data_IF_640577464187
#
_entry.id   IF_640577464187
#
_cell.length_a   1.000
_cell.length_b   1.000
_cell.length_c   1.000
_cell.angle_alpha   90.00
_cell.angle_beta   90.00
_cell.angle_gamma   90.00
#
_symmetry.space_group_name_H-M   'P 1'
#
loop_
_entity.id
_entity.type
_entity.pdbx_description
1 polymer ?
#
# COMPACT_ATOMS: atom_id res chain seq x y z
N UNK A 1 0.48 -25.23 16.14
CA UNK A 1 0.21 -24.39 17.14
C UNK A 1 -0.73 -22.83 16.87
N UNK A 2 -0.65 -22.62 15.72
CA UNK A 2 -2.03 -21.99 15.51
C UNK A 2 -3.62 -22.40 16.23
N UNK A 3 -3.55 -23.38 16.04
CA UNK A 3 -4.74 -24.33 16.46
C UNK A 3 -5.49 -23.75 18.20
N UNK A 4 -4.26 -23.81 18.86
CA UNK A 4 -4.51 -23.13 19.83
C UNK A 4 -4.50 -21.84 20.46
N UNK A 5 -4.77 -20.85 18.74
CA UNK A 5 -4.79 -19.59 19.45
C UNK A 5 -6.52 -19.44 18.61
N UNK A 6 -7.32 -19.53 19.73
CA UNK A 6 -9.02 -19.12 19.82
C UNK A 6 -9.12 -18.94 19.05
N UNK A 7 -8.16 -17.16 19.11
CA UNK A 7 -9.32 -15.93 17.70
C UNK A 7 -8.55 -16.62 16.25
N UNK A 8 -7.78 -17.10 16.02
CA UNK A 8 -7.67 -17.22 14.53
C UNK A 8 -8.99 -18.10 13.93
N UNK A 9 -9.41 -18.75 14.58
CA UNK A 9 -10.91 -19.46 14.30
C UNK A 9 -11.80 -18.58 13.82
N UNK A 10 -11.74 -17.58 14.39
CA UNK A 10 -13.07 -16.42 14.19
C UNK A 10 -12.50 -15.36 13.49
N UNK A 11 -11.85 -15.35 12.29
CA UNK A 11 -11.19 -14.51 11.97
C UNK A 11 -11.87 -14.08 10.50
N UNK A 12 -12.72 -13.21 10.61
CA UNK A 12 -13.57 -13.07 9.32
C UNK A 12 -12.96 -12.92 8.13
N UNK A 13 -13.64 -13.48 7.08
CA UNK A 13 -13.03 -13.64 5.65
C UNK A 13 -12.91 -12.31 5.09
N UNK A 14 -13.26 -11.22 5.24
CA UNK A 14 -13.05 -9.56 5.00
C UNK A 14 -11.63 -8.96 5.84
N UNK A 15 -11.40 -9.91 6.38
CA UNK A 15 -10.02 -9.20 7.32
C UNK A 15 -8.77 -9.02 6.67
N UNK A 16 -8.30 -7.85 6.88
CA UNK A 16 -6.87 -7.50 6.38
C UNK A 16 -5.73 -7.90 6.44
N UNK A 17 -4.91 -8.57 5.88
CA UNK A 17 -3.62 -8.95 6.50
C UNK A 17 -2.77 -7.63 6.17
N UNK A 18 -2.13 -7.02 7.45
CA UNK A 18 -1.35 -6.43 6.76
C UNK A 18 0.16 -6.71 7.23
N UNK A 19 1.11 -7.18 6.53
CA UNK A 19 2.65 -7.35 6.93
C UNK A 19 3.43 -5.80 7.56
N UNK A 20 4.37 -6.10 8.54
CA UNK A 20 5.18 -5.13 8.79
C UNK A 20 6.56 -5.61 9.29
N UNK A 21 7.33 -5.07 8.99
CA UNK A 21 8.80 -5.04 9.21
C UNK A 21 9.85 -5.59 7.95
N UNK A 22 10.52 -5.99 8.01
CA UNK A 22 11.97 -6.14 6.96
C UNK A 22 11.31 -6.95 6.17
N UNK A 23 10.82 -8.73 6.07
CA UNK A 23 10.24 -9.63 6.07
C UNK A 23 9.44 -8.96 4.68
N UNK A 24 8.56 -8.47 5.20
CA UNK A 24 7.21 -7.77 4.44
C UNK A 24 7.80 -7.24 3.30
N UNK A 25 8.49 -6.06 3.64
CA UNK A 25 9.27 -4.84 2.69
C UNK A 25 10.00 -5.48 2.11
N UNK A 26 11.10 -6.50 1.69
CA UNK A 26 11.43 -7.58 0.76
C UNK A 26 10.42 -8.05 0.15
N UNK A 27 9.72 -8.76 0.07
CA UNK A 27 8.74 -9.40 -0.14
C UNK A 27 7.47 -8.63 -1.24
N UNK A 28 7.33 -7.19 -0.74
CA UNK A 28 6.61 -6.23 -1.44
C UNK A 28 7.71 -5.56 -2.39
N UNK A 29 9.14 -5.58 -2.28
CA UNK A 29 9.74 -4.85 -2.89
C UNK A 29 9.82 -6.12 -4.18
N UNK A 30 10.58 -7.44 -3.90
CA UNK A 30 10.31 -8.40 -4.40
C UNK A 30 9.63 -8.46 -5.57
N UNK A 31 8.28 -8.50 -5.57
CA UNK A 31 6.61 -8.80 -6.35
C UNK A 31 6.92 -6.93 -7.16
N UNK A 32 7.45 -6.24 -6.43
CA UNK A 32 7.51 -4.69 -7.64
C UNK A 32 8.35 -4.71 -8.39
N UNK A 33 9.60 -5.22 -8.57
CA UNK A 33 10.39 -5.53 -9.24
C UNK A 33 10.02 -6.55 -10.51
N UNK A 34 9.29 -7.59 -9.84
CA UNK A 34 8.91 -8.84 -10.64
C UNK A 34 7.70 -8.09 -11.80
N UNK A 35 7.06 -7.24 -11.71
CA UNK A 35 6.19 -6.70 -11.94
C UNK A 35 6.39 -5.36 -12.87
N UNK A 36 7.73 -5.05 -12.60
CA UNK A 36 8.21 -3.44 -13.07
C UNK A 36 7.74 -2.38 -13.12
N UNK A 37 7.00 -2.47 -11.85
CA UNK A 37 6.07 -1.47 -11.08
C UNK A 37 7.11 -0.20 -10.97
N UNK A 38 6.74 1.21 -11.37
CA UNK A 38 7.56 1.91 -11.41
C UNK A 38 7.69 3.13 -10.36
N UNK A 39 6.41 3.15 -9.16
CA UNK A 39 6.48 3.50 -8.19
C UNK A 39 7.61 3.02 -6.77
N UNK A 40 8.55 3.62 -6.06
CA UNK A 40 9.08 3.19 -5.22
C UNK A 40 8.34 3.65 -3.65
N UNK A 41 7.63 3.05 -4.09
CA UNK A 41 5.90 3.13 -2.45
C UNK A 41 5.99 1.67 -2.20
N UNK A 42 6.34 1.42 -1.04
CA UNK A 42 6.36 0.41 0.04
C UNK A 42 4.84 0.06 0.94
N UNK A 43 4.52 1.49 0.99
CA UNK A 43 3.60 1.82 2.11
C UNK A 43 1.75 1.41 1.13
N UNK A 44 1.29 0.25 2.12
CA UNK A 44 -0.47 0.03 1.72
C UNK A 44 -0.11 -0.62 0.13
N UNK A 45 1.60 -1.24 -0.12
CA UNK A 45 1.54 -2.02 -1.42
C UNK A 45 0.60 -3.36 -1.42
N UNK A 46 -0.04 -3.83 -2.17
CA UNK A 46 -1.04 -4.95 -2.47
C UNK A 46 -0.25 -6.17 -2.53
N UNK A 47 -0.22 -7.27 -2.58
CA UNK A 47 0.11 -8.55 -3.19
C UNK A 47 -0.92 -9.50 -2.61
N UNK A 48 -1.16 -10.01 -3.75
CA UNK A 48 -2.20 -11.34 -3.89
C UNK A 48 -1.56 -12.77 -3.26
N UNK A 49 -2.27 -13.51 -2.75
CA UNK A 49 -2.09 -14.68 -1.81
C UNK A 49 -0.91 -15.74 -3.18
N UNK A 50 -1.45 -15.75 -4.50
CA UNK A 50 -1.12 -16.17 -5.53
C UNK A 50 0.56 -15.60 -6.10
N UNK A 51 0.43 -14.27 -5.78
CA UNK A 51 1.88 -14.24 -6.07
C UNK A 51 2.70 -14.12 -5.05
N UNK A 52 2.62 -14.17 -3.67
CA UNK A 52 3.32 -14.57 -2.59
C UNK A 52 3.70 -16.07 -3.02
N UNK A 53 2.71 -16.87 -2.91
CA UNK A 53 3.05 -18.58 -3.25
C UNK A 53 3.94 -18.55 -4.44
N UNK A 54 4.03 -17.30 -5.78
CA UNK A 54 5.04 -17.81 -7.14
C UNK A 54 6.48 -17.95 -6.24
N UNK A 55 6.23 -16.18 -5.34
CA UNK A 55 7.39 -15.92 -4.94
C UNK A 55 8.51 -17.28 -4.01
N UNK A 56 7.36 -17.50 -2.94
CA UNK A 56 7.55 -18.25 -2.14
C UNK A 56 7.99 -19.46 -2.66
N UNK A 57 7.65 -20.50 -3.59
CA UNK A 57 7.68 -21.87 -4.20
C UNK A 57 9.22 -21.45 -5.23
N UNK A 58 9.49 -20.27 -5.61
CA UNK A 58 10.69 -20.17 -6.15
C UNK A 58 12.08 -19.88 -4.97
N UNK A 59 11.90 -19.14 -4.61
CA UNK A 59 13.08 -18.67 -3.23
C UNK A 59 13.25 -20.38 -2.38
N UNK A 60 11.79 -20.94 -2.14
CA UNK A 60 12.31 -22.32 -1.31
C UNK A 60 13.00 -23.26 -1.86
N UNK A 61 13.48 -22.87 -3.40
CA UNK A 61 14.30 -24.25 -4.11
C UNK A 61 15.96 -23.61 -4.13
N UNK A 62 15.81 -22.58 -3.75
CA UNK A 62 17.23 -21.83 -4.45
C UNK A 62 18.38 -21.86 -2.61
N UNK A 63 19.19 -21.61 -3.69
CA UNK A 63 20.80 -22.11 -2.26
C UNK A 63 20.42 -20.52 -1.76
N UNK A 64 21.63 -20.63 -0.65
CA UNK A 64 21.84 -18.99 -0.31
C UNK A 64 22.66 -17.89 -1.48
N UNK A 65 23.43 -18.73 -1.98
CA UNK A 65 23.98 -17.39 -3.01
C UNK A 65 23.21 -17.04 -3.97
N UNK A 66 22.06 -17.81 -4.52
CA UNK A 66 20.98 -17.64 -5.63
C UNK A 66 20.11 -16.31 -4.81
N UNK A 67 19.61 -16.85 -3.90
CA UNK A 67 19.02 -16.24 -2.85
C UNK A 67 19.28 -14.99 -2.56
N UNK A 68 20.55 -14.54 -2.11
CA UNK A 68 21.50 -13.12 -2.21
C UNK A 68 21.36 -12.56 -3.09
N UNK A 69 21.49 -12.90 -4.58
CA UNK A 69 21.02 -12.30 -5.80
C UNK A 69 19.64 -11.69 -6.65
N UNK A 70 18.76 -12.22 -5.09
CA UNK A 70 17.07 -11.80 -5.82
C UNK A 70 16.59 -10.34 -5.97
N UNK A 71 16.63 -9.33 -6.73
CA UNK A 71 16.72 -8.35 -7.23
C UNK A 71 14.92 -8.04 -5.99
N UNK A 72 15.77 -6.82 -4.78
CA UNK A 72 14.27 -6.53 -3.85
C UNK A 72 14.71 -7.22 -2.33
N UNK A 73 15.16 -8.26 -2.59
CA UNK A 73 15.96 -8.93 -1.30
C UNK A 73 16.92 -8.11 -0.82
N UNK A 74 17.85 -7.62 0.06
CA UNK A 74 18.26 -7.21 0.96
C UNK A 74 19.52 -8.70 1.66
N UNK A 75 20.38 -8.24 1.15
CA UNK A 75 21.76 -9.63 0.69
C UNK A 75 21.88 -10.29 2.26
N UNK A 76 21.83 -9.32 3.51
CA UNK A 76 22.07 -9.72 4.80
C UNK A 76 20.75 -10.22 5.43
N UNK A 77 19.71 -10.39 4.63
CA UNK A 77 18.52 -11.09 5.30
C UNK A 77 18.27 -12.61 4.35
N UNK A 78 19.22 -12.76 3.19
CA UNK A 78 18.75 -13.32 2.42
C UNK A 78 18.71 -15.24 3.28
N UNK A 79 19.81 -15.17 3.97
CA UNK A 79 19.35 -16.81 4.92
C UNK A 79 18.18 -17.01 5.78
N UNK A 80 17.64 -15.99 6.60
CA UNK A 80 16.67 -16.00 7.47
C UNK A 80 15.21 -15.99 6.27
N UNK A 81 15.29 -15.42 4.99
CA UNK A 81 14.07 -15.13 4.28
C UNK A 81 13.23 -16.01 3.90
N UNK A 82 13.89 -17.62 3.45
CA UNK A 82 12.96 -18.49 3.06
C UNK A 82 12.06 -19.53 4.40
N UNK A 83 12.63 -19.04 5.74
CA UNK A 83 12.22 -19.80 6.64
C UNK A 83 11.40 -18.76 7.05
N UNK A 84 11.46 -17.46 7.03
CA UNK A 84 10.35 -16.49 7.15
C UNK A 84 8.66 -16.61 6.56
N UNK A 85 9.53 -16.46 5.29
CA UNK A 85 8.08 -16.90 3.97
C UNK A 85 7.23 -18.16 4.47
N UNK A 86 8.18 -19.52 4.81
CA UNK A 86 7.33 -20.39 5.39
C UNK A 86 6.67 -19.68 6.20
N UNK A 87 6.87 -19.42 7.67
CA UNK A 87 6.08 -18.72 8.48
C UNK A 87 4.37 -18.44 8.10
N UNK A 88 5.34 -17.25 7.00
CA UNK A 88 4.02 -16.46 6.73
C UNK A 88 3.06 -17.24 6.04
N UNK A 89 3.50 -18.34 5.12
CA UNK A 89 3.09 -19.39 4.35
C UNK A 89 1.59 -20.14 5.21
N UNK A 90 2.02 -20.30 6.25
CA UNK A 90 1.73 -21.41 7.29
C UNK A 90 0.10 -20.58 7.72
N UNK A 91 0.77 -19.16 7.87
CA UNK A 91 -0.42 -18.45 8.65
C UNK A 91 -1.36 -18.03 7.65
N UNK A 92 -1.22 -17.66 6.29
CA UNK A 92 -2.29 -17.38 4.85
C UNK A 92 -2.73 -18.74 5.03
N UNK A 93 -2.30 -20.41 4.71
CA UNK A 93 -3.19 -21.18 4.38
C UNK A 93 -3.98 -21.40 5.41
N UNK A 94 -3.31 -21.23 6.69
CA UNK A 94 -4.46 -21.15 7.92
C UNK A 94 -5.85 -20.57 8.13
N UNK A 95 -5.95 -19.45 7.90
CA UNK A 95 -6.74 -18.39 7.78
C UNK A 95 -7.45 -18.39 6.67
N UNK A 96 -6.76 -18.46 5.43
CA UNK A 96 -7.64 -18.59 4.18
C UNK A 96 -7.46 -16.74 3.44
N UNK A 97 -6.33 -16.44 3.72
CA UNK A 97 -6.59 -14.99 3.61
C UNK A 97 -6.23 -14.83 1.61
N UNK A 98 -6.70 -13.94 1.04
CA UNK A 98 -6.38 -13.65 -0.29
C UNK A 98 -5.50 -12.39 -0.56
N UNK A 99 -4.73 -11.62 0.45
CA UNK A 99 -4.28 -10.54 -0.39
C UNK A 99 -3.18 -10.55 0.94
N UNK A 100 -1.88 -9.72 0.93
CA UNK A 100 -1.17 -8.99 1.88
C UNK A 100 -1.14 -7.65 1.56
N UNK A 101 -1.60 -6.88 2.53
CA UNK A 101 -0.50 -5.47 2.33
C UNK A 101 0.20 -5.22 3.11
N UNK A 102 1.02 -4.58 2.28
CA UNK A 102 2.82 -4.40 3.19
C UNK A 102 2.74 -3.03 3.52
N UNK A 103 2.95 -2.77 5.11
CA UNK A 103 3.21 -1.71 5.88
C UNK A 103 4.89 -1.11 5.60
N UNK A 104 4.85 0.30 4.84
CA UNK A 104 6.13 0.83 4.42
C UNK A 104 6.56 1.44 6.21
N UNK A 105 5.82 1.17 6.83
CA UNK A 105 6.19 1.56 8.23
C UNK A 105 7.02 0.68 9.33
N UNK A 106 7.44 0.74 10.29
CA UNK A 106 7.30 -0.13 11.34
C UNK A 106 7.09 0.35 12.73
N UNK A 107 7.57 -0.27 14.01
CA UNK A 107 7.50 -0.14 15.63
C UNK A 107 7.39 0.93 15.55
N UNK A 108 9.22 1.41 14.98
CA UNK A 108 10.01 2.39 15.22
C UNK A 108 9.42 3.93 14.43
N UNK A 109 8.60 3.91 13.60
CA UNK A 109 7.61 4.77 12.72
C UNK A 109 6.39 5.39 13.80
N UNK A 110 5.74 3.93 13.83
CA UNK A 110 4.79 3.77 15.03
C UNK A 110 4.79 4.20 16.74
N UNK A 111 6.10 4.51 16.97
CA UNK A 111 6.11 4.84 18.23
C UNK A 111 7.30 6.42 18.36
N UNK A 112 7.70 6.90 17.35
CA UNK A 112 7.77 8.23 17.02
C UNK A 112 6.54 9.00 16.56
N UNK A 113 5.13 8.41 15.69
CA UNK A 113 4.53 9.04 15.65
C UNK A 113 3.39 9.04 16.59
N UNK A 114 3.55 8.06 17.77
CA UNK A 114 2.77 8.67 18.64
C UNK A 114 3.36 9.69 19.80
N UNK A 115 4.85 9.65 19.75
CA UNK A 115 5.41 10.78 20.42
C UNK A 115 4.88 12.52 19.93
N UNK A 116 5.08 12.06 18.98
CA UNK A 116 4.93 13.55 18.35
C UNK A 116 3.84 14.27 17.90
N UNK A 117 2.91 13.14 18.19
CA UNK A 117 1.43 13.46 18.01
C UNK A 117 0.75 13.00 18.86
N UNK A 118 0.75 13.43 20.50
CA UNK A 118 -0.16 12.86 21.10
C UNK A 118 -1.45 13.20 20.93
N UNK A 119 -1.94 11.91 20.70
CA UNK A 119 -3.65 11.73 20.36
C UNK A 119 -4.22 11.60 21.97
N UNK A 120 -5.48 12.15 22.36
CA UNK A 120 -6.18 11.90 23.46
C UNK A 120 -7.56 11.07 23.07
N UNK A 121 -7.24 10.57 21.53
CA UNK A 121 -8.21 10.01 20.78
C UNK A 121 -8.00 8.60 20.58
N UNK A 122 -8.53 7.59 20.15
CA UNK A 122 -7.69 5.88 19.70
C UNK A 122 -7.78 5.99 18.31
N UNK A 123 -7.91 7.22 17.43
CA UNK A 123 -7.79 7.44 16.10
C UNK A 123 -6.50 8.48 15.64
N UNK A 124 -5.49 8.16 15.48
CA UNK A 124 -4.17 9.12 15.76
C UNK A 124 -4.62 10.54 14.15
N UNK A 125 -5.68 10.08 13.35
CA UNK A 125 -5.43 10.89 12.59
C UNK A 125 -7.73 10.91 11.95
N UNK A 126 -7.88 11.93 12.07
CA UNK A 126 -9.12 11.92 11.89
C UNK A 126 -9.79 11.75 10.35
N UNK A 127 -8.80 12.27 9.73
CA UNK A 127 -9.22 12.12 8.47
C UNK A 127 -7.88 11.46 7.20
N UNK A 128 -7.55 10.01 7.34
CA UNK A 128 -6.47 9.24 6.83
C UNK A 128 -6.55 9.74 5.56
N UNK A 129 -7.17 9.64 4.68
CA UNK A 129 -7.77 9.97 3.03
C UNK A 129 -6.72 11.25 3.04
N UNK A 130 -7.70 12.33 3.51
CA UNK A 130 -6.86 13.47 3.20
C UNK A 130 -5.69 13.85 3.66
N UNK A 131 -4.82 13.16 4.74
CA UNK A 131 -3.47 12.90 5.27
C UNK A 131 -2.59 12.42 4.26
N UNK A 132 -3.15 10.88 3.61
CA UNK A 132 -2.20 10.65 2.49
C UNK A 132 -2.47 11.31 1.30
N UNK A 133 -3.76 11.84 0.80
CA UNK A 133 -3.36 13.11 -0.54
C UNK A 133 -2.45 14.04 -0.21
N UNK A 134 -2.51 14.70 1.08
CA UNK A 134 -1.49 15.85 1.27
C UNK A 134 -0.15 15.40 1.27
N UNK A 135 0.40 13.86 2.08
CA UNK A 135 1.73 13.42 1.51
C UNK A 135 1.96 13.10 -0.01
N UNK A 136 0.57 12.48 -0.55
CA UNK A 136 1.01 12.08 -1.90
C UNK A 136 1.62 13.82 -3.13
N UNK A 137 0.72 14.79 -2.80
CA UNK A 137 0.89 15.94 -3.06
C UNK A 137 2.03 16.61 -3.00
N UNK A 138 3.09 16.81 -1.69
CA UNK A 138 4.04 17.04 -1.29
C UNK A 138 4.66 16.07 -2.40
N UNK A 139 4.89 14.80 -2.25
CA UNK A 139 5.97 13.37 -2.36
C UNK A 139 6.32 14.19 -4.23
N UNK A 140 5.17 14.45 -4.87
CA UNK A 140 5.00 14.80 -6.11
C UNK A 140 4.89 15.96 -6.64
N UNK A 141 5.34 16.76 -5.37
CA UNK A 141 5.74 18.68 -5.84
C UNK A 141 4.54 18.93 -6.68
N UNK A 142 3.33 19.05 -6.11
CA UNK A 142 1.93 19.36 -6.65
C UNK A 142 1.78 20.66 -6.95
N UNK A 143 0.93 21.66 -7.53
CA UNK A 143 1.16 22.64 -7.21
C UNK A 143 -0.65 23.23 -6.43
N UNK A 144 -0.42 22.84 -5.25
CA UNK A 144 -1.42 22.48 -4.20
C UNK A 144 -2.32 23.79 -4.68
N UNK A 145 -2.44 24.83 -4.38
CA UNK A 145 -3.54 25.91 -4.94
C UNK A 145 -4.34 25.65 -6.30
N UNK A 146 -3.88 24.92 -7.33
CA UNK A 146 -4.08 24.70 -8.52
C UNK A 146 -4.62 23.70 -8.53
N UNK A 147 -4.67 22.23 -7.72
CA UNK A 147 -5.37 21.33 -6.99
C UNK A 147 -6.51 21.19 -6.42
N UNK A 148 -6.23 22.13 -5.43
CA UNK A 148 -7.41 22.67 -4.56
C UNK A 148 -8.74 23.38 -5.44
N UNK A 149 -8.42 24.18 -6.40
CA UNK A 149 -9.05 24.91 -7.25
C UNK A 149 -9.86 24.09 -8.17
N UNK A 150 -9.34 23.20 -8.89
CA UNK A 150 -9.99 21.87 -9.62
C UNK A 150 -10.51 21.06 -8.86
N UNK A 151 -10.51 20.40 -7.61
CA UNK A 151 -11.12 19.87 -6.55
C UNK A 151 -12.35 20.62 -6.49
N UNK A 152 -12.26 21.73 -5.85
CA UNK A 152 -13.40 22.84 -5.84
C UNK A 152 -14.20 22.68 -6.71
N UNK A 153 -13.68 23.08 -8.43
CA UNK A 153 -14.90 23.80 -9.11
C UNK A 153 -15.70 21.34 -9.47
N UNK A 154 -14.82 21.08 -10.02
CA UNK A 154 -15.03 19.50 -9.91
C UNK A 154 -16.73 19.33 -8.59
N UNK A 155 -16.22 19.82 -7.74
CA UNK A 155 -17.15 19.24 -6.53
C UNK A 155 -18.59 19.97 -6.55
N UNK A 156 -18.24 21.19 -6.86
CA UNK A 156 -19.71 21.86 -7.65
C UNK A 156 -20.35 21.02 -8.52
N UNK A 157 -19.77 21.36 -9.63
CA UNK A 157 -20.10 20.14 -10.94
C UNK A 157 -21.19 18.97 -10.51
N UNK A 158 -20.08 17.99 -9.51
CA UNK A 158 -20.10 16.62 -9.51
C UNK A 158 -21.99 16.53 -8.56
N UNK A 159 -22.27 18.23 -7.53
CA UNK A 159 -23.43 18.60 -7.02
C UNK A 159 -24.20 19.00 -7.90
N UNK A 160 -24.12 19.71 -8.66
CA UNK A 160 -25.16 20.05 -9.56
C UNK A 160 -25.72 19.41 -10.51
N UNK A 161 -24.88 18.61 -11.17
CA UNK A 161 -25.30 17.60 -12.17
C UNK A 161 -25.52 16.51 -11.65
N UNK A 162 -25.70 16.23 -10.51
CA UNK A 162 -26.59 15.00 -9.83
C UNK A 162 -28.19 14.02 -10.33
N UNK A 163 -28.68 15.26 -10.51
CA UNK A 163 -29.71 14.48 -10.97
C UNK A 163 -29.48 13.78 -12.49
N UNK A 164 -28.47 13.96 -13.35
CA UNK A 164 -27.62 13.93 -14.73
C UNK A 164 -26.88 12.60 -14.79
N UNK A 165 -25.64 12.39 -13.35
CA UNK A 165 -25.01 11.51 -13.09
C UNK A 165 -25.51 10.23 -13.11
N UNK A 166 -26.48 10.71 -11.30
CA UNK A 166 -27.13 9.64 -10.59
C UNK A 166 -26.38 8.97 -9.88
N UNK A 167 -24.65 9.38 -9.83
CA UNK A 167 -24.04 8.38 -9.07
C UNK A 167 -24.13 8.80 -7.57
N UNK A 168 -24.04 7.69 -6.92
CA UNK A 168 -23.35 7.68 -5.05
C UNK A 168 -22.95 8.55 -4.47
N UNK A 169 -23.24 8.97 -3.55
CA UNK A 169 -22.51 10.45 -2.72
C UNK A 169 -20.98 9.80 -2.51
N UNK A 170 -20.77 8.29 -2.42
CA UNK A 170 -18.89 7.73 -2.16
C UNK A 170 -18.61 8.15 -3.35
N UNK A 171 -18.85 8.56 -4.02
CA UNK A 171 -18.18 8.86 -5.64
C UNK A 171 -16.96 10.45 -4.88
N UNK A 172 -17.29 11.07 -4.55
CA UNK A 172 -17.07 12.49 -3.91
C UNK A 172 -15.28 12.17 -3.19
N UNK A 173 -15.13 10.51 -2.74
CA UNK A 173 -13.92 10.42 -2.25
C UNK A 173 -13.18 10.41 -3.33
N UNK A 174 -13.63 9.82 -4.66
CA UNK A 174 -12.99 9.41 -5.92
C UNK A 174 -12.76 10.58 -6.71
N UNK A 175 -13.86 10.86 -6.38
CA UNK A 175 -13.36 12.63 -6.99
C UNK A 175 -12.02 13.86 -6.39
N UNK A 176 -12.33 13.25 -5.27
CA UNK A 176 -11.38 14.58 -4.04
C UNK A 176 -9.96 14.00 -4.82
N UNK A 177 -9.93 12.60 -4.74
CA UNK A 177 -8.48 11.68 -5.06
C UNK A 177 -8.11 12.13 -6.53
N UNK A 178 -8.73 12.08 -7.45
CA UNK A 178 -8.73 12.57 -8.54
C UNK A 178 -8.49 13.65 -8.88
N UNK A 179 -8.89 14.57 -8.61
CA UNK A 179 -9.57 16.09 -8.73
C UNK A 179 -7.69 16.41 -8.23
N UNK A 180 -7.20 16.22 -6.82
CA UNK A 180 -6.09 16.73 -6.03
C UNK A 180 -4.65 16.30 -6.77
N UNK A 181 -5.38 14.95 -7.36
CA UNK A 181 -3.63 14.10 -7.75
C UNK A 181 -3.58 13.93 -9.14
N UNK A 182 -4.42 14.92 -10.11
CA UNK A 182 -4.13 14.52 -11.16
C UNK A 182 -3.10 15.12 -12.02
N UNK A 183 -2.39 15.99 -11.44
CA UNK A 183 -1.00 16.45 -12.37
C UNK A 183 0.18 15.89 -11.47
N UNK A 184 -0.04 14.79 -10.65
CA UNK A 184 1.61 14.00 -10.36
C UNK A 184 2.27 14.00 -11.08
N UNK A 185 1.61 13.46 -11.97
CA UNK A 185 2.33 13.04 -13.02
C UNK A 185 3.57 13.95 -13.91
N UNK A 186 3.11 15.26 -13.35
CA UNK A 186 3.84 15.79 -13.87
C UNK A 186 5.60 16.10 -13.19
N UNK A 187 5.72 15.40 -12.15
CA UNK A 187 6.66 15.24 -11.47
C UNK A 187 7.98 14.08 -12.73
N UNK A 188 6.73 13.03 -13.29
CA UNK A 188 7.79 12.52 -14.00
C UNK A 188 8.25 13.07 -15.15
N UNK A 189 7.28 13.91 -15.73
CA UNK A 189 7.13 14.15 -17.40
C UNK A 189 5.97 14.91 -17.29
N UNK A 190 6.50 16.51 -17.96
CA UNK A 190 5.10 17.26 -18.39
C UNK A 190 4.26 16.86 -19.40
N UNK A 191 5.00 16.43 -20.24
CA UNK A 191 4.39 15.80 -21.57
C UNK A 191 3.73 14.18 -21.34
N UNK A 192 2.48 13.82 -21.50
CA UNK A 192 1.30 12.97 -21.17
C UNK A 192 1.33 12.85 -19.77
N UNK A 193 1.81 13.62 -19.00
CA UNK A 193 1.80 13.18 -17.58
C UNK A 193 0.00 13.12 -16.92
N UNK A 194 -1.41 13.49 -17.42
CA UNK A 194 -2.00 12.43 -17.31
C UNK A 194 -2.16 11.00 -17.43
N UNK A 195 -1.22 9.94 -18.10
CA UNK A 195 -0.60 8.72 -18.16
C UNK A 195 0.00 8.67 -17.31
N UNK A 196 1.05 9.21 -16.71
CA UNK A 196 2.11 8.66 -15.22
C UNK A 196 0.90 9.17 -14.10
N UNK A 197 -0.41 10.16 -13.85
CA UNK A 197 -0.82 10.11 -13.04
C UNK A 197 -2.02 9.04 -12.37
N UNK A 198 -2.58 8.61 -13.93
CA UNK A 198 -2.95 7.60 -14.21
C UNK A 198 -2.86 6.08 -13.06
N UNK A 199 -1.03 6.00 -12.80
CA UNK A 199 -0.61 4.60 -12.05
C UNK A 199 -0.12 5.16 -10.76
N UNK A 200 -0.08 6.11 -10.67
CA UNK A 200 0.36 6.65 -9.28
C UNK A 200 -0.91 6.71 -7.92
#
# INVERSE_FOLDING_TARGET
HLDRIEWFKEIDPDTQFVGVGGTFRNLGRISRNIKKYPLDMMHNYHLSTEEFNQIYNTIKTLDLDRTQKIKGLSSGRADIFPTALAVVKEVIDYVGLNEIIVSGCGLREGAMFRYAVPSTNEKPLSDILGHSIQTLMHYFDANIPHAEHVYNLSLQLFKQLKVLHKLPRAYVKVLRVAALLHDSGMRIKFYDHHRHSSYI
#
